data_IF_583372082386
#
_entry.id   IF_583372082386
#
_cell.length_a   1.000
_cell.length_b   1.000
_cell.length_c   1.000
_cell.angle_alpha   90.00
_cell.angle_beta   90.00
_cell.angle_gamma   90.00
#
_symmetry.space_group_name_H-M   'P 1'
#
loop_
_entity.id
_entity.type
_entity.pdbx_description
1 polymer ?
#
# COMPACT_ATOMS: atom_id res chain seq x y z
N UNK A 1 -4.93 -16.63 -4.63
CA UNK A 1 -5.36 -17.62 -5.96
C UNK A 1 -4.56 -17.37 -7.71
N UNK A 2 -4.60 -18.13 -8.45
CA UNK A 2 -3.64 -17.96 -9.56
C UNK A 2 -4.10 -16.63 -9.87
N UNK A 3 -4.93 -15.88 -10.13
CA UNK A 3 -5.54 -14.59 -10.70
C UNK A 3 -5.10 -13.30 -9.83
N UNK A 4 -4.61 -13.60 -8.93
CA UNK A 4 -4.11 -12.15 -7.54
C UNK A 4 -2.54 -11.82 -7.96
N UNK A 5 -1.77 -12.91 -8.25
CA UNK A 5 -0.08 -12.64 -8.46
C UNK A 5 -0.09 -12.14 -10.02
N UNK A 6 -0.56 -12.16 -10.77
CA UNK A 6 -0.53 -11.36 -12.05
C UNK A 6 -1.17 -9.92 -12.34
N UNK A 7 -2.55 -10.32 -11.53
CA UNK A 7 -3.12 -8.74 -11.12
C UNK A 7 -1.81 -7.58 -10.36
N UNK A 8 -1.29 -7.86 -10.01
CA UNK A 8 -0.06 -7.21 -9.32
C UNK A 8 1.13 -7.11 -10.29
N UNK A 9 1.26 -7.60 -11.66
CA UNK A 9 1.89 -7.02 -12.44
C UNK A 9 1.80 -5.97 -13.00
N UNK A 10 2.60 -4.97 -13.33
CA UNK A 10 2.82 -3.62 -14.30
C UNK A 10 1.80 -3.65 -15.54
N UNK A 11 1.45 -5.19 -15.64
CA UNK A 11 0.85 -5.18 -17.48
C UNK A 11 -0.47 -5.60 -16.96
N UNK A 12 -1.00 -6.26 -15.59
CA UNK A 12 -2.72 -6.59 -15.36
C UNK A 12 -3.26 -5.58 -15.54
N UNK A 13 -4.41 -6.23 -15.41
CA UNK A 13 -5.79 -4.63 -15.22
C UNK A 13 -6.15 -4.02 -14.33
N UNK A 14 -4.84 -4.07 -13.39
CA UNK A 14 -5.47 -3.01 -12.51
C UNK A 14 -3.78 -2.05 -12.36
N UNK A 15 -2.46 -2.73 -12.89
CA UNK A 15 -1.25 -2.38 -13.04
C UNK A 15 -1.37 -0.04 -13.00
N UNK A 16 -2.03 0.22 -14.47
CA UNK A 16 -2.27 1.44 -14.35
C UNK A 16 -2.62 2.85 -12.76
N UNK A 17 -3.63 1.41 -12.23
CA UNK A 17 -4.17 1.61 -10.65
C UNK A 17 -2.80 1.86 -10.17
N UNK A 18 -2.30 1.22 -9.55
CA UNK A 18 -1.45 0.63 -9.00
C UNK A 18 -0.19 1.39 -8.83
N UNK A 19 0.31 1.29 -10.19
CA UNK A 19 1.15 2.82 -10.76
C UNK A 19 0.69 4.47 -10.48
N UNK A 20 -0.22 4.34 -10.22
CA UNK A 20 -0.57 6.07 -10.46
C UNK A 20 -0.87 5.97 -8.82
N UNK A 21 -1.05 4.93 -7.82
CA UNK A 21 -0.92 5.11 -6.59
C UNK A 21 0.58 5.33 -6.11
N UNK A 22 1.50 4.29 -6.75
CA UNK A 22 2.61 4.45 -6.14
C UNK A 22 3.25 5.80 -6.74
N UNK A 23 3.14 6.12 -7.91
CA UNK A 23 3.58 7.86 -8.64
C UNK A 23 3.24 8.42 -7.45
N UNK A 24 2.06 8.60 -6.70
CA UNK A 24 1.72 9.40 -5.88
C UNK A 24 2.36 9.85 -4.38
N UNK A 25 3.33 8.23 -4.09
CA UNK A 25 4.26 8.05 -2.95
C UNK A 25 5.72 7.67 -2.84
N UNK A 26 6.28 7.88 -4.32
CA UNK A 26 7.32 7.29 -4.58
C UNK A 26 8.61 8.50 -4.47
N UNK A 27 8.55 9.65 -3.84
CA UNK A 27 9.12 10.73 -3.83
C UNK A 27 8.82 11.30 -2.08
N UNK A 28 8.43 10.21 -1.53
CA UNK A 28 7.85 10.39 -0.21
C UNK A 28 8.60 9.08 0.74
N UNK A 29 9.71 9.39 1.41
CA UNK A 29 10.21 8.06 1.81
C UNK A 29 9.28 7.83 3.28
N UNK A 30 9.01 8.82 4.01
CA UNK A 30 7.95 8.15 5.12
C UNK A 30 6.53 7.80 4.94
N UNK A 31 6.50 8.21 3.54
CA UNK A 31 4.70 7.35 3.31
C UNK A 31 5.21 5.88 3.24
N UNK A 32 6.39 5.66 2.29
CA UNK A 32 6.94 3.92 2.44
C UNK A 32 7.10 3.42 2.94
N UNK A 33 7.88 3.82 3.96
CA UNK A 33 8.18 3.30 5.60
C UNK A 33 7.27 2.99 6.14
N UNK A 34 6.14 3.96 6.15
CA UNK A 34 5.05 3.82 6.64
C UNK A 34 3.70 2.41 6.36
N UNK A 35 3.41 2.90 5.05
CA UNK A 35 3.10 1.82 4.26
C UNK A 35 3.85 0.06 4.41
N UNK A 36 4.98 0.45 4.50
CA UNK A 36 5.60 -1.01 4.34
C UNK A 36 5.65 -1.82 5.60
N UNK A 37 5.47 -0.90 6.74
CA UNK A 37 5.16 -0.76 8.19
C UNK A 37 3.18 -1.81 8.70
N UNK A 38 2.92 -0.84 8.31
CA UNK A 38 1.45 -1.42 7.70
C UNK A 38 1.17 -2.86 7.01
N UNK A 39 2.37 -2.72 6.32
CA UNK A 39 2.09 -4.28 5.20
C UNK A 39 2.47 -5.75 6.45
N UNK A 40 3.67 -5.74 7.03
CA UNK A 40 4.28 -6.12 7.66
C UNK A 40 4.03 -6.71 9.58
N UNK A 41 3.79 -5.48 9.46
CA UNK A 41 3.39 -5.46 11.34
C UNK A 41 1.69 -5.37 11.75
N UNK A 42 0.99 -5.27 10.61
CA UNK A 42 -0.23 -4.11 10.98
C UNK A 42 -0.57 -3.31 11.64
N UNK A 43 0.30 -2.52 11.70
CA UNK A 43 0.82 -1.00 12.70
C UNK A 43 1.35 0.25 11.64
N UNK A 44 1.20 1.08 12.11
CA UNK A 44 2.16 2.22 11.67
C UNK A 44 1.84 3.30 13.24
N UNK A 45 3.51 3.80 13.57
CA UNK A 45 3.61 4.51 14.70
C UNK A 45 3.89 6.21 13.93
N UNK A 46 3.86 6.43 12.73
CA UNK A 46 3.74 7.51 12.26
C UNK A 46 1.59 8.03 11.77
N UNK A 47 1.53 9.06 12.76
CA UNK A 47 0.11 9.39 12.96
C UNK A 47 -0.15 10.12 11.37
N UNK A 48 0.62 11.14 11.22
CA UNK A 48 0.59 11.34 9.89
C UNK A 48 0.58 11.24 8.43
N UNK A 49 1.80 9.97 8.12
CA UNK A 49 1.87 9.38 6.95
C UNK A 49 0.30 8.03 7.55
N UNK A 50 -0.09 7.75 8.37
CA UNK A 50 -1.13 7.12 8.14
C UNK A 50 -2.12 7.76 7.44
N UNK A 51 -2.65 8.83 8.61
CA UNK A 51 -3.89 9.82 7.96
C UNK A 51 -3.62 10.07 6.17
N UNK A 52 -2.46 10.32 5.81
CA UNK A 52 -1.98 10.69 4.53
C UNK A 52 -2.05 9.49 3.55
N UNK A 53 -1.86 7.85 3.95
CA UNK A 53 -2.13 6.71 3.31
C UNK A 53 -3.87 6.68 3.09
N UNK A 54 -4.11 6.82 4.52
CA UNK A 54 -5.81 6.48 4.56
C UNK A 54 -6.76 7.41 3.29
N UNK A 55 -6.50 8.89 3.33
CA UNK A 55 -6.45 9.74 1.83
C UNK A 55 -6.23 9.16 1.05
N UNK A 56 -4.97 8.66 0.57
CA UNK A 56 -4.57 8.47 -0.91
C UNK A 56 -5.61 7.04 -1.02
N UNK A 57 -6.27 6.60 -0.30
CA UNK A 57 -7.03 5.24 -0.75
C UNK A 57 -6.34 3.77 -0.11
N UNK A 58 -4.73 4.50 0.64
CA UNK A 58 -4.17 2.83 0.46
C UNK A 58 -3.89 2.16 1.55
N UNK A 59 -4.54 2.76 2.74
CA UNK A 59 -5.15 2.13 4.27
C UNK A 59 -6.13 2.47 4.76
N UNK A 60 -6.21 1.66 5.62
CA UNK A 60 -7.82 1.49 6.85
C UNK A 60 -7.46 1.40 8.17
N UNK A 61 -8.12 1.85 8.63
CA UNK A 61 -7.76 0.86 10.44
C UNK A 61 -9.16 0.27 11.02
N UNK A 62 -9.09 -0.47 11.66
CA UNK A 62 -10.24 -1.01 12.47
C UNK A 62 -9.98 -1.16 13.88
N UNK A 63 -10.43 -0.59 14.73
CA UNK A 63 -9.84 -0.59 16.20
C UNK A 63 -7.86 0.15 15.93
N UNK A 64 -7.22 -1.00 16.56
CA UNK A 64 -6.01 -0.65 16.59
C UNK A 64 -5.13 -1.11 15.56
N UNK A 65 -5.57 -1.96 14.65
CA UNK A 65 -5.17 -2.79 13.56
C UNK A 65 -5.25 -2.25 12.26
N UNK A 66 -4.05 -1.93 11.56
CA UNK A 66 -4.00 -0.68 10.33
C UNK A 66 -3.58 -1.76 9.16
N UNK A 67 -4.39 -2.04 8.26
CA UNK A 67 -4.05 -2.35 6.86
C UNK A 67 -4.38 -1.78 5.55
N UNK A 68 -3.42 -2.16 4.39
CA UNK A 68 -4.11 -2.18 3.16
C UNK A 68 -5.60 -1.97 2.94
N UNK A 69 -6.32 -0.88 2.41
CA UNK A 69 -6.99 -0.91 2.25
C UNK A 69 -7.85 -2.49 0.93
N UNK A 70 -6.67 -2.79 0.36
CA UNK A 70 -7.04 -3.92 -0.59
C UNK A 70 -5.45 -4.67 -0.44
N UNK A 71 -6.43 -6.23 -0.26
CA UNK A 71 -5.39 -7.15 -0.59
C UNK A 71 -4.03 -7.23 -1.62
N UNK A 72 -4.78 -6.72 -2.74
CA UNK A 72 -3.52 -6.77 -3.82
C UNK A 72 -2.61 -5.21 -3.89
N UNK A 73 -3.12 -4.50 -2.46
CA UNK A 73 -2.19 -3.07 -2.51
C UNK A 73 -0.76 -3.74 -1.59
N UNK A 74 -1.52 -4.52 -0.71
CA UNK A 74 -0.09 -4.89 0.49
C UNK A 74 0.71 -5.92 -0.76
N UNK A 75 0.23 -6.73 -1.36
CA UNK A 75 1.11 -7.50 -2.35
C UNK A 75 2.27 -6.67 -3.21
N UNK A 76 1.29 -5.78 -3.77
CA UNK A 76 2.26 -4.82 -5.10
C UNK A 76 3.01 -4.08 -4.47
N UNK A 77 2.80 -3.25 -2.87
CA UNK A 77 3.79 -2.28 -2.10
C UNK A 77 4.89 -3.24 -1.82
N UNK A 78 5.00 -4.26 -1.28
CA UNK A 78 5.66 -5.28 -0.80
C UNK A 78 6.51 -5.61 -1.32
N UNK A 79 6.22 -6.15 -3.33
CA UNK A 79 7.24 -6.06 -3.88
C UNK A 79 8.21 -4.73 -4.67
N UNK A 80 7.11 -3.32 -4.55
CA UNK A 80 7.56 -2.70 -5.06
C UNK A 80 8.75 -1.90 -4.47
N UNK A 81 8.42 -1.84 -2.96
CA UNK A 81 8.98 -1.18 -1.79
C UNK A 81 10.46 -1.60 -1.18
N UNK A 82 10.71 -3.25 -1.25
CA UNK A 82 11.65 -3.77 -0.75
C UNK A 82 12.84 -4.06 -2.05
#
# INVERSE_FOLDING_TARGET
TQIEAQATLDNGDFGDHLRRLYWGIRTQPTLQQALLQIIRTRTCSDEDALFRLQKAGLATQTGDVVTCRCGLYGQYFEHKLT
#
